data_IF_193553701329
#
_entry.id   IF_193553701329
#
_cell.length_a   1.000
_cell.length_b   1.000
_cell.length_c   1.000
_cell.angle_alpha   90.00
_cell.angle_beta   90.00
_cell.angle_gamma   90.00
#
_symmetry.space_group_name_H-M   'P 1'
#
loop_
_entity.id
_entity.type
_entity.pdbx_description
1 polymer ?
#
# COMPACT_ATOMS: atom_id res chain seq x y z
N UNK A 1 21.93 2.45 -3.37
CA UNK A 1 20.59 3.64 -2.39
C UNK A 1 19.40 2.72 -3.47
N UNK A 2 18.02 3.19 -2.60
CA UNK A 2 16.93 2.63 -2.73
C UNK A 2 15.79 4.01 -2.80
N UNK A 3 15.17 4.26 -3.94
CA UNK A 3 14.38 5.22 -3.68
C UNK A 3 13.01 4.25 -3.88
N UNK A 4 12.27 4.99 -2.42
CA UNK A 4 11.39 4.60 -2.19
C UNK A 4 9.74 5.63 -2.23
N UNK A 5 8.60 5.40 -2.58
CA UNK A 5 7.56 6.34 -2.82
C UNK A 5 6.28 5.49 -2.17
N UNK A 6 5.82 6.49 -2.15
CA UNK A 6 3.93 6.47 -1.62
C UNK A 6 3.21 7.72 -2.21
N UNK A 7 2.09 7.28 -2.41
CA UNK A 7 1.00 7.63 -3.04
C UNK A 7 -0.32 8.02 -1.95
N UNK A 8 -0.53 8.73 -1.79
CA UNK A 8 -1.37 9.13 -0.18
C UNK A 8 -2.70 10.21 0.00
N UNK A 9 -3.22 10.01 0.57
CA UNK A 9 -3.82 11.13 0.97
C UNK A 9 -4.14 11.20 2.42
N UNK A 10 -4.43 12.39 2.76
CA UNK A 10 -4.60 12.37 4.37
C UNK A 10 -4.80 11.21 5.51
N UNK A 11 -5.38 10.36 5.34
CA UNK A 11 -6.16 9.38 5.86
C UNK A 11 -5.00 8.33 6.54
N UNK A 12 -4.05 8.10 5.02
CA UNK A 12 -3.27 6.75 5.01
C UNK A 12 -1.46 8.26 5.54
N UNK A 13 -1.22 9.62 5.79
CA UNK A 13 -0.10 9.90 6.11
C UNK A 13 0.51 9.31 7.58
N UNK A 14 -0.54 8.60 8.32
CA UNK A 14 0.05 8.09 9.46
C UNK A 14 0.86 7.34 9.12
N UNK A 15 -0.22 6.09 8.44
CA UNK A 15 0.09 4.57 8.35
C UNK A 15 1.66 4.82 6.95
N UNK A 16 1.95 6.03 6.29
CA UNK A 16 3.26 6.05 5.35
C UNK A 16 4.37 6.22 5.70
N UNK A 17 4.17 6.65 7.18
CA UNK A 17 5.20 7.73 7.94
C UNK A 17 5.73 5.98 9.12
N UNK A 18 5.00 5.38 9.69
CA UNK A 18 4.96 3.95 9.85
C UNK A 18 5.54 3.23 9.01
N UNK A 19 5.12 2.83 7.95
CA UNK A 19 5.66 2.12 6.69
C UNK A 19 6.86 2.87 6.64
N UNK A 20 7.61 3.84 6.39
CA UNK A 20 8.86 4.29 6.20
C UNK A 20 9.70 4.00 7.40
N UNK A 21 9.36 4.31 8.79
CA UNK A 21 9.98 3.34 9.76
C UNK A 21 10.24 2.62 9.89
N UNK A 22 9.62 1.29 9.50
CA UNK A 22 9.40 0.14 9.42
C UNK A 22 10.68 -0.53 8.33
N UNK A 23 10.65 -0.04 6.92
CA UNK A 23 11.82 0.08 6.46
C UNK A 23 12.82 0.53 6.79
N UNK A 24 13.09 1.79 7.71
CA UNK A 24 14.19 2.28 7.82
C UNK A 24 15.10 1.22 9.15
N UNK A 25 14.21 0.69 9.80
CA UNK A 25 14.54 -0.18 11.13
C UNK A 25 15.32 -1.50 10.88
N UNK A 26 14.41 -2.48 9.63
CA UNK A 26 14.75 -3.55 9.29
C UNK A 26 15.79 -3.51 7.99
N UNK A 27 16.50 -2.61 7.53
CA UNK A 27 17.34 -2.30 6.50
C UNK A 27 18.24 -1.09 6.74
N UNK A 28 18.78 -1.24 8.03
CA UNK A 28 19.96 -0.09 8.09
C UNK A 28 21.49 -0.01 7.43
N UNK A 29 21.41 -1.32 6.41
CA UNK A 29 22.58 -1.56 5.48
C UNK A 29 22.40 -0.67 4.16
N UNK A 30 21.33 -0.37 3.99
CA UNK A 30 20.94 0.42 3.07
C UNK A 30 20.85 1.97 2.95
N UNK A 31 20.79 2.52 1.87
CA UNK A 31 20.93 3.92 1.79
C UNK A 31 19.58 4.44 1.53
N UNK A 32 18.44 4.97 1.56
CA UNK A 32 17.13 5.39 1.30
C UNK A 32 16.94 6.74 0.44
N UNK A 33 16.29 6.66 0.01
CA UNK A 33 15.76 8.25 -0.26
C UNK A 33 13.72 7.92 -0.30
N UNK A 34 13.22 8.65 0.07
CA UNK A 34 12.29 8.46 0.42
C UNK A 34 11.11 9.59 -0.37
N UNK A 35 10.26 9.37 -1.11
CA UNK A 35 9.06 10.14 -1.75
C UNK A 35 7.66 10.06 -1.68
N UNK A 36 7.47 10.72 -1.18
CA UNK A 36 5.81 11.03 -0.50
C UNK A 36 4.97 11.96 -1.18
N UNK A 37 4.00 11.41 -1.81
CA UNK A 37 3.07 12.13 -2.85
C UNK A 37 1.74 12.21 -2.42
N UNK A 38 1.06 13.33 -2.33
CA UNK A 38 0.09 13.54 -1.08
C UNK A 38 -0.69 15.15 -1.60
N UNK A 39 -2.20 14.72 -1.73
CA UNK A 39 -3.08 16.15 -1.84
C UNK A 39 -2.95 16.63 -0.36
N UNK A 40 -2.56 16.44 0.50
CA UNK A 40 -2.72 16.99 1.72
C UNK A 40 -1.30 16.44 2.79
N UNK A 41 -1.20 17.82 3.77
CA UNK A 41 0.01 17.57 4.67
C UNK A 41 0.23 19.00 5.29
N UNK A 42 0.61 18.69 6.75
CA UNK A 42 0.45 19.70 7.42
C UNK A 42 1.56 19.53 8.39
N UNK A 43 1.65 21.25 9.48
CA UNK A 43 3.37 21.05 9.82
C UNK A 43 3.63 19.88 10.68
N UNK A 44 2.67 19.08 11.38
CA UNK A 44 2.89 18.34 12.49
C UNK A 44 3.20 17.39 11.72
N UNK A 45 3.05 16.92 10.80
CA UNK A 45 3.42 15.62 9.79
C UNK A 45 4.65 16.35 8.72
N UNK A 46 4.69 17.33 8.72
CA UNK A 46 6.26 17.47 7.92
C UNK A 46 7.20 17.32 9.06
N UNK A 47 6.92 18.42 10.37
CA UNK A 47 7.63 17.72 11.34
C UNK A 47 8.19 16.20 11.63
N UNK A 48 7.29 15.46 11.58
CA UNK A 48 7.27 14.06 11.99
C UNK A 48 8.06 13.53 10.69
N UNK A 49 7.80 13.40 9.38
CA UNK A 49 8.43 12.91 8.51
C UNK A 49 10.24 13.49 8.67
N UNK A 50 10.13 15.12 9.09
CA UNK A 50 11.52 15.83 8.93
C UNK A 50 12.16 14.87 10.44
N UNK A 51 11.63 14.55 11.48
CA UNK A 51 12.20 14.10 12.79
C UNK A 51 12.52 12.11 12.33
N UNK A 52 11.56 11.95 11.41
CA UNK A 52 12.03 10.46 10.86
C UNK A 52 13.03 10.45 10.27
N UNK A 53 13.16 11.80 8.71
CA UNK A 53 14.59 11.98 8.21
C UNK A 53 15.84 12.02 9.51
N UNK A 54 15.93 12.97 10.13
CA UNK A 54 16.83 13.07 10.92
C UNK A 54 17.34 11.56 11.89
N UNK A 55 15.97 11.19 12.27
CA UNK A 55 16.55 9.81 13.51
C UNK A 55 16.94 8.58 12.44
N UNK A 56 16.87 8.59 11.54
CA UNK A 56 17.51 7.01 10.69
C UNK A 56 18.57 7.88 9.70
N UNK A 57 18.70 9.22 9.67
CA UNK A 57 19.59 9.44 8.81
C UNK A 57 19.53 9.43 7.13
N UNK A 58 18.07 9.72 6.72
CA UNK A 58 17.84 10.03 5.79
C UNK A 58 17.22 10.60 5.10
N UNK A 59 16.71 10.58 3.75
CA UNK A 59 16.04 11.62 2.77
C UNK A 59 14.48 11.51 2.64
N UNK A 60 13.49 11.80 3.38
CA UNK A 60 11.94 12.09 3.10
C UNK A 60 11.28 13.31 2.64
N UNK A 61 11.48 13.23 1.00
CA UNK A 61 10.68 14.32 -0.22
C UNK A 61 9.08 14.27 -0.01
N UNK A 62 8.30 15.30 0.40
CA UNK A 62 7.13 15.44 0.53
C UNK A 62 6.62 16.20 -0.61
N UNK A 63 6.10 15.37 -1.72
CA UNK A 63 5.32 16.51 -3.22
C UNK A 63 3.89 16.50 -2.61
N UNK A 64 3.72 17.70 -2.58
CA UNK A 64 2.22 18.58 -2.43
C UNK A 64 1.43 18.26 -4.05
N UNK A 65 0.34 17.36 -4.06
CA UNK A 65 -0.23 17.07 -5.44
C UNK A 65 -1.56 18.18 -5.14
N UNK A 66 -2.35 18.95 -5.91
CA UNK A 66 -2.74 19.47 -6.34
C UNK A 66 -4.22 18.24 -7.12
N UNK A 67 -5.77 17.93 -6.38
CA UNK A 67 -6.38 16.59 -6.59
C UNK A 67 -6.79 16.95 -8.20
N UNK A 68 -7.16 18.36 -8.70
CA UNK A 68 -7.61 18.91 -9.55
C UNK A 68 -6.74 18.08 -10.81
N UNK A 69 -5.75 18.18 -11.12
CA UNK A 69 -5.36 17.22 -11.71
C UNK A 69 -5.55 15.77 -12.69
N UNK A 70 -6.56 15.00 -11.64
CA UNK A 70 -7.18 13.78 -12.10
C UNK A 70 -8.73 13.82 -11.81
N UNK A 71 -9.18 15.38 -11.46
CA UNK A 71 -10.93 15.77 -11.77
C UNK A 71 -11.54 14.53 -12.56
N UNK A 72 -10.96 14.40 -13.74
CA UNK A 72 -11.50 13.61 -14.79
C UNK A 72 -11.60 12.01 -14.86
N UNK A 73 -11.11 11.64 -13.74
CA UNK A 73 -10.57 10.41 -13.23
C UNK A 73 -11.58 9.46 -12.56
N UNK A 74 -12.00 8.33 -12.88
CA UNK A 74 -12.99 7.69 -11.80
C UNK A 74 -12.58 7.49 -10.34
N UNK A 75 -13.54 7.97 -9.57
CA UNK A 75 -12.81 7.47 -8.20
C UNK A 75 -14.01 6.67 -7.50
N UNK A 76 -14.02 5.76 -5.85
CA UNK A 76 -15.23 5.36 -5.56
C UNK A 76 -14.91 5.22 -3.93
N UNK A 77 -16.17 4.68 -3.24
CA UNK A 77 -16.28 4.25 -2.03
C UNK A 77 -14.89 4.28 -1.40
N UNK A 78 -14.40 3.01 -2.08
CA UNK A 78 -12.87 2.42 -1.88
C UNK A 78 -11.34 3.25 -2.65
N UNK A 79 -11.48 3.79 -3.14
CA UNK A 79 -10.68 4.46 -4.43
C UNK A 79 -10.87 5.94 -4.47
N UNK A 80 -9.43 6.91 -3.62
CA UNK A 80 -9.35 8.16 -3.87
C UNK A 80 -8.87 8.45 -5.02
N UNK A 81 -8.35 9.83 -5.23
CA UNK A 81 -7.56 10.24 -6.16
C UNK A 81 -6.17 9.90 -5.80
N UNK A 82 -5.77 9.14 -4.33
CA UNK A 82 -4.65 9.03 -4.09
C UNK A 82 -4.01 7.89 -5.01
N UNK A 83 -4.85 7.01 -5.22
CA UNK A 83 -4.75 5.75 -6.12
C UNK A 83 -4.07 6.23 -7.57
N UNK A 84 -4.18 7.44 -8.12
CA UNK A 84 -3.44 7.88 -9.30
C UNK A 84 -2.00 8.81 -9.05
N UNK A 85 -1.54 8.49 -7.67
CA UNK A 85 -0.57 9.19 -7.43
C UNK A 85 0.66 8.68 -7.62
N UNK A 86 0.13 6.71 -7.41
CA UNK A 86 1.96 6.40 -7.91
C UNK A 86 1.58 6.35 -9.38
N UNK A 87 0.74 6.56 -10.30
CA UNK A 87 1.30 7.17 -11.61
C UNK A 87 2.51 8.63 -12.13
N UNK A 88 1.62 9.05 -11.19
CA UNK A 88 2.27 10.42 -10.92
C UNK A 88 3.63 10.51 -10.39
N UNK A 89 3.73 9.44 -9.64
CA UNK A 89 5.33 9.47 -9.17
C UNK A 89 6.52 8.92 -9.92
N UNK A 90 5.27 7.78 -10.42
CA UNK A 90 6.74 6.89 -11.82
C UNK A 90 6.72 7.67 -13.05
N UNK A 91 5.80 9.00 -13.17
CA UNK A 91 5.91 9.51 -14.36
C UNK A 91 7.41 10.93 -13.60
N UNK A 92 6.89 11.70 -12.60
CA UNK A 92 7.75 12.40 -12.35
C UNK A 92 8.98 12.03 -12.12
N UNK A 93 9.24 10.48 -11.13
CA UNK A 93 10.54 10.62 -10.63
C UNK A 93 11.59 9.69 -11.73
N UNK A 94 10.81 9.32 -12.76
CA UNK A 94 11.14 8.40 -14.33
C UNK A 94 12.25 9.81 -14.72
N UNK A 95 12.66 10.86 -14.66
CA UNK A 95 13.40 11.95 -15.33
C UNK A 95 14.32 12.22 -14.52
N UNK A 96 14.61 11.32 -13.49
CA UNK A 96 15.50 11.71 -12.62
C UNK A 96 16.77 10.51 -11.81
N UNK A 97 15.71 9.16 -11.66
CA UNK A 97 16.21 8.31 -11.30
C UNK A 97 15.20 6.75 -12.40
N UNK A 98 16.31 5.94 -11.93
CA UNK A 98 16.28 4.98 -12.65
C UNK A 98 15.11 3.79 -12.57
N UNK A 99 14.98 3.41 -11.15
CA UNK A 99 14.34 2.84 -10.52
C UNK A 99 13.65 3.33 -9.05
N UNK A 100 12.71 2.42 -8.75
CA UNK A 100 11.68 2.90 -8.00
C UNK A 100 11.00 2.24 -7.00
N UNK A 101 10.97 1.98 -5.74
CA UNK A 101 10.02 1.16 -4.85
C UNK A 101 8.94 1.49 -4.56
N UNK A 102 7.96 1.22 -5.33
CA UNK A 102 6.59 1.83 -4.77
C UNK A 102 6.11 1.09 -3.63
N UNK A 103 5.57 1.67 -2.39
CA UNK A 103 4.74 0.70 -1.26
C UNK A 103 3.37 1.60 -1.03
N UNK A 104 2.40 1.10 -0.78
CA UNK A 104 1.33 1.12 0.09
C UNK A 104 1.01 1.55 1.00
N UNK A 105 0.65 2.53 1.80
CA UNK A 105 0.61 3.20 3.36
C UNK A 105 0.60 2.00 4.12
N UNK A 106 -0.18 1.26 4.12
CA UNK A 106 -0.59 -0.58 4.52
C UNK A 106 0.44 -1.27 4.50
N UNK A 107 1.95 -0.94 3.95
CA UNK A 107 2.71 -2.18 4.27
C UNK A 107 3.92 -2.12 4.74
N UNK A 108 4.11 -3.09 5.80
CA UNK A 108 4.91 -3.13 6.53
C UNK A 108 6.40 -3.83 6.54
N UNK A 109 7.65 -3.40 6.74
CA UNK A 109 8.66 -4.13 6.15
C UNK A 109 8.51 -4.67 7.41
N UNK A 110 9.13 -6.15 7.50
CA UNK A 110 9.68 -6.80 8.69
C UNK A 110 10.94 -7.64 8.04
N UNK A 111 11.32 -7.59 6.97
CA UNK A 111 12.52 -8.27 6.71
C UNK A 111 13.54 -7.44 5.60
N UNK A 112 14.49 -8.22 5.13
CA UNK A 112 15.45 -7.48 4.32
C UNK A 112 14.98 -7.20 2.82
N UNK A 113 15.23 -5.69 2.59
CA UNK A 113 15.04 -5.26 1.21
C UNK A 113 16.25 -5.11 0.49
N UNK A 114 17.47 -5.99 0.53
CA UNK A 114 18.73 -6.32 -0.37
C UNK A 114 19.01 -6.93 -1.03
N UNK A 115 17.82 -7.73 -1.82
CA UNK A 115 17.15 -8.54 -2.95
C UNK A 115 16.84 -7.99 -4.35
N UNK A 116 16.49 -6.98 -3.73
CA UNK A 116 15.72 -5.92 -4.60
C UNK A 116 16.59 -5.04 -5.36
N UNK A 117 17.71 -4.56 -4.08
CA UNK A 117 18.87 -3.67 -4.68
C UNK A 117 19.82 -4.71 -6.19
N UNK A 118 19.80 -5.52 -5.93
CA UNK A 118 20.75 -6.79 -7.04
C UNK A 118 20.16 -7.03 -8.11
N UNK A 119 18.61 -6.52 -8.07
CA UNK A 119 17.96 -6.65 -9.34
C UNK A 119 18.36 -5.90 -10.60
N UNK A 120 18.30 -6.10 -11.53
CA UNK A 120 19.42 -5.63 -12.87
C UNK A 120 18.02 -5.87 -13.79
N UNK A 121 17.12 -4.79 -13.97
CA UNK A 121 16.36 -4.41 -15.87
C UNK A 121 16.69 -5.03 -16.85
N UNK A 122 16.25 -5.85 -17.60
CA UNK A 122 17.34 -5.75 -19.22
C UNK A 122 16.01 -4.89 -19.98
N UNK A 123 14.60 -5.77 -20.03
CA UNK A 123 13.70 -5.22 -20.97
C UNK A 123 12.26 -5.13 -20.03
N UNK A 124 12.34 -5.70 -18.99
CA UNK A 124 10.43 -5.58 -18.14
C UNK A 124 10.55 -3.97 -17.42
N UNK A 125 9.19 -3.78 -17.69
CA UNK A 125 8.69 -3.03 -16.72
C UNK A 125 8.76 -3.29 -15.20
N UNK A 126 8.65 -3.69 -14.94
CA UNK A 126 8.75 -3.91 -13.28
C UNK A 126 9.29 -5.42 -12.51
N UNK A 127 9.56 -5.07 -11.38
CA UNK A 127 9.78 -6.77 -10.49
C UNK A 127 8.44 -6.61 -9.72
N UNK A 128 7.64 -7.28 -9.50
CA UNK A 128 6.32 -7.83 -9.22
C UNK A 128 5.79 -8.91 -8.59
N UNK A 129 4.82 -8.73 -7.50
CA UNK A 129 4.26 -10.51 -6.80
C UNK A 129 2.88 -10.35 -7.51
N UNK A 130 2.65 -11.95 -7.93
CA UNK A 130 1.28 -11.73 -8.12
C UNK A 130 0.56 -11.86 -7.09
N UNK A 131 -0.91 -11.43 -6.67
CA UNK A 131 -1.58 -11.20 -6.43
C UNK A 131 -2.10 -12.97 -5.85
N UNK A 132 -3.28 -12.61 -4.90
CA UNK A 132 -3.87 -14.24 -4.49
C UNK A 132 -4.52 -14.76 -5.45
N UNK A 133 -4.38 -16.41 -5.53
CA UNK A 133 -5.14 -17.02 -6.77
C UNK A 133 -6.25 -16.68 -7.55
N UNK A 134 -7.17 -16.37 -6.10
CA UNK A 134 -8.51 -16.28 -6.52
C UNK A 134 -8.48 -14.66 -7.38
N UNK A 135 -7.80 -14.06 -6.91
CA UNK A 135 -7.81 -12.65 -7.57
C UNK A 135 -7.60 -12.67 -8.83
N UNK A 136 -6.47 -13.14 -8.78
CA UNK A 136 -5.44 -13.51 -10.78
C UNK A 136 -6.51 -14.33 -11.45
N UNK A 137 -7.53 -15.62 -10.69
CA UNK A 137 -8.49 -15.99 -11.93
C UNK A 137 -9.57 -15.39 -12.26
N UNK A 138 -10.32 -14.29 -11.18
CA UNK A 138 -11.09 -13.94 -11.52
C UNK A 138 -10.97 -12.43 -12.45
N UNK A 139 -10.15 -11.47 -12.29
CA UNK A 139 -9.36 -10.71 -13.34
C UNK A 139 -8.73 -10.99 -14.37
N UNK A 140 -7.70 -12.30 -14.84
CA UNK A 140 -7.60 -12.68 -15.79
C UNK A 140 -9.21 -12.99 -16.55
N UNK A 141 -10.22 -13.61 -16.27
CA UNK A 141 -11.62 -13.67 -16.56
C UNK A 141 -12.21 -12.28 -17.30
N UNK A 142 -12.50 -11.37 -15.99
CA UNK A 142 -12.97 -9.87 -16.52
C UNK A 142 -12.37 -9.15 -17.73
N UNK A 143 -10.92 -9.22 -17.62
CA UNK A 143 -10.14 -8.46 -18.36
C UNK A 143 -10.03 -9.33 -19.99
N UNK A 144 -10.60 -10.20 -20.08
CA UNK A 144 -9.69 -11.27 -20.77
C UNK A 144 -9.08 -11.46 -21.78
N UNK A 145 -8.08 -11.73 -20.57
CA UNK A 145 -6.45 -11.91 -20.93
C UNK A 145 -6.38 -13.36 -20.13
N UNK A 146 -6.67 -14.58 -20.72
CA UNK A 146 -6.20 -15.58 -19.69
C UNK A 146 -4.93 -15.84 -19.38
N UNK A 147 -4.28 -15.33 -20.34
CA UNK A 147 -2.93 -15.54 -20.17
C UNK A 147 -1.85 -15.04 -18.49
N UNK A 148 -3.35 -13.66 -18.13
CA UNK A 148 -2.43 -13.14 -16.78
C UNK A 148 -3.02 -14.01 -15.42
N UNK A 149 -3.96 -15.16 -15.85
CA UNK A 149 -3.82 -16.14 -14.84
C UNK A 149 -2.20 -16.53 -14.16
N UNK A 150 -1.94 -16.24 -13.11
CA UNK A 150 -0.66 -16.84 -12.28
C UNK A 150 0.16 -15.49 -12.44
N UNK A 151 -0.25 -14.63 -12.92
CA UNK A 151 0.67 -13.23 -13.43
C UNK A 151 0.41 -11.77 -13.28
N UNK A 152 -1.33 -12.02 -12.60
CA UNK A 152 -1.88 -10.34 -12.26
C UNK A 152 -1.28 -10.47 -10.95
N UNK A 153 -0.86 -9.05 -10.90
CA UNK A 153 0.02 -8.46 -9.60
C UNK A 153 -0.61 -7.72 -8.76
N UNK A 154 -0.26 -7.62 -7.44
CA UNK A 154 -0.97 -6.50 -6.84
C UNK A 154 -0.13 -5.55 -6.43
N UNK A 155 -0.78 -4.42 -6.79
CA UNK A 155 -0.30 -2.76 -7.27
C UNK A 155 0.33 -2.63 -5.92
N UNK A 156 0.20 -2.68 -4.63
CA UNK A 156 0.63 -2.09 -3.69
C UNK A 156 2.33 -2.37 -2.92
N UNK A 157 2.45 -3.24 -3.97
CA UNK A 157 4.37 -3.49 -3.81
C UNK A 157 4.95 -3.55 -5.22
N UNK A 158 5.49 -2.69 -6.02
CA UNK A 158 6.06 -2.35 -7.09
C UNK A 158 7.93 -2.08 -7.05
N UNK A 159 8.43 -2.88 -7.62
CA UNK A 159 9.76 -2.67 -8.16
C UNK A 159 10.03 -2.26 -9.07
N UNK A 160 9.82 -0.93 -9.42
CA UNK A 160 9.39 -0.16 -11.18
C UNK A 160 10.91 0.12 -11.95
N UNK A 161 11.04 -0.46 -13.00
CA UNK A 161 11.78 0.08 -13.83
C UNK A 161 11.59 1.72 -14.56
N UNK A 162 11.81 2.33 -13.88
CA UNK A 162 11.70 4.08 -14.17
C UNK A 162 12.04 4.20 -15.75
N UNK A 163 13.38 3.92 -15.74
CA UNK A 163 13.89 3.65 -17.39
C UNK A 163 13.17 3.45 -18.85
N UNK A 164 12.37 2.05 -18.68
CA UNK A 164 11.85 1.65 -18.91
C UNK A 164 10.12 2.17 -19.19
N UNK A 165 10.04 2.87 -18.37
CA UNK A 165 8.41 3.64 -18.48
C UNK A 165 8.33 5.32 -19.22
N UNK A 166 9.69 5.33 -18.89
CA UNK A 166 9.97 7.20 -19.52
C UNK A 166 9.97 6.63 -20.79
N UNK A 167 10.65 5.52 -21.24
CA UNK A 167 10.89 5.23 -22.98
C UNK A 167 10.14 4.70 -23.48
N UNK A 168 9.03 4.05 -22.82
CA UNK A 168 7.74 3.37 -23.66
C UNK A 168 6.39 4.83 -23.27
N UNK A 169 7.11 5.90 -22.82
CA UNK A 169 5.75 6.59 -22.49
C UNK A 169 4.13 6.69 -22.33
N UNK A 170 4.71 5.74 -21.01
CA UNK A 170 3.56 4.67 -20.64
C UNK A 170 2.28 5.50 -20.51
N UNK A 171 2.24 6.70 -19.63
CA UNK A 171 1.51 7.34 -18.36
C UNK A 171 0.44 8.12 -19.15
N UNK A 172 0.95 8.03 -20.98
CA UNK A 172 -0.40 9.00 -21.49
C UNK A 172 -1.63 7.25 -21.97
N UNK A 173 -0.72 6.48 -22.06
CA UNK A 173 -1.94 5.02 -22.36
C UNK A 173 -2.56 4.73 -20.90
N UNK A 174 -1.94 4.54 -19.67
CA UNK A 174 -2.22 4.27 -18.75
C UNK A 174 -3.43 5.68 -17.86
N UNK A 175 -3.76 6.70 -18.67
CA UNK A 175 -4.32 8.03 -18.49
C UNK A 175 -5.52 7.26 -19.83
N UNK A 176 -5.30 6.94 -20.48
CA UNK A 176 -6.58 6.50 -21.39
C UNK A 176 -7.32 4.88 -21.00
N UNK A 177 -6.41 3.73 -20.37
CA UNK A 177 -7.08 2.80 -19.59
C UNK A 177 -7.86 3.70 -18.10
N UNK A 178 -7.93 3.91 -17.41
CA UNK A 178 -8.12 4.73 -16.46
C UNK A 178 -9.31 5.71 -16.56
N UNK A 179 -9.60 6.42 -17.66
CA UNK A 179 -10.86 6.91 -18.56
C UNK A 179 -11.97 5.85 -18.62
N UNK A 180 -11.38 4.76 -18.90
CA UNK A 180 -12.20 3.34 -19.86
C UNK A 180 -12.01 3.88 -21.77
N UNK A 181 -11.62 4.58 -22.05
CA UNK A 181 -11.26 5.20 -23.10
C UNK A 181 -10.30 4.22 -24.23
N UNK A 182 -10.75 2.29 -23.65
CA UNK A 182 -9.78 1.33 -24.45
C UNK A 182 -10.52 0.56 -24.91
N UNK A 183 -10.32 -0.73 -25.32
CA UNK A 183 -11.33 -2.27 -25.55
C UNK A 183 -11.61 -2.36 -24.02
N UNK A 184 -11.14 -2.38 -23.01
CA UNK A 184 -10.86 -2.78 -21.91
C UNK A 184 -12.07 -2.46 -20.91
N UNK A 185 -13.00 -0.91 -21.81
CA UNK A 185 -14.03 0.30 -20.46
C UNK A 185 -13.76 0.25 -19.52
N UNK A 186 -14.25 0.59 -18.34
CA UNK A 186 -14.22 0.52 -16.98
C UNK A 186 -13.52 -0.05 -15.99
N UNK A 187 -12.59 -0.14 -15.68
CA UNK A 187 -11.36 -0.69 -14.83
C UNK A 187 -12.70 -1.05 -13.45
N UNK A 188 -12.19 -2.44 -13.17
CA UNK A 188 -12.62 -2.64 -11.41
C UNK A 188 -11.73 -2.23 -10.44
N UNK A 189 -10.34 -2.68 -10.51
CA UNK A 189 -9.58 -2.43 -9.97
C UNK A 189 -8.47 -1.37 -10.35
N UNK A 190 -8.87 -0.43 -10.99
CA UNK A 190 -8.41 1.19 -11.57
C UNK A 190 -6.95 1.20 -12.17
N UNK A 191 -5.67 1.72 -11.45
CA UNK A 191 -4.82 1.43 -11.34
C UNK A 191 -4.17 -0.45 -11.51
N UNK A 192 -4.42 -1.21 -10.04
CA UNK A 192 -4.00 -2.30 -10.38
C UNK A 192 -4.17 -2.98 -11.78
N UNK A 193 -5.86 -2.94 -12.44
CA UNK A 193 -5.86 -3.28 -13.65
C UNK A 193 -4.79 -3.10 -14.93
N UNK A 194 -4.83 -1.60 -14.66
CA UNK A 194 -4.57 -0.39 -15.89
C UNK A 194 -2.50 -1.02 -15.58
N UNK A 195 -1.99 -1.18 -14.43
CA UNK A 195 -0.80 -1.54 -14.13
C UNK A 195 -0.46 -3.11 -15.03
N UNK A 196 -1.64 -3.87 -14.81
CA UNK A 196 -1.24 -5.55 -15.00
C UNK A 196 -1.63 -5.30 -16.75
N UNK A 197 -2.39 -4.68 -17.47
CA UNK A 197 -2.66 -4.49 -18.62
C UNK A 197 -1.37 -4.13 -19.58
N UNK A 198 -1.08 -2.43 -18.88
CA UNK A 198 0.08 -1.39 -19.60
C UNK A 198 1.46 -2.50 -19.82
N UNK A 199 1.69 -3.15 -18.56
CA UNK A 199 2.96 -3.73 -18.28
C UNK A 199 2.87 -5.34 -18.90
N UNK A 200 2.16 -5.75 -19.67
CA UNK A 200 1.34 -6.49 -20.26
C UNK A 200 2.22 -7.86 -20.04
N UNK A 201 2.56 -8.53 -18.96
CA UNK A 201 3.53 -8.98 -18.20
C UNK A 201 4.47 -9.15 -18.58
N UNK A 202 5.57 -8.58 -18.98
CA UNK A 202 6.59 -8.43 -19.47
C UNK A 202 7.44 -7.79 -18.12
N UNK A 203 7.11 -8.59 -17.05
CA UNK A 203 7.80 -8.10 -15.09
C UNK A 203 8.97 -9.64 -15.22
N UNK A 204 9.46 -9.29 -14.05
CA UNK A 204 10.22 -10.36 -13.48
C UNK A 204 9.15 -10.68 -12.10
N UNK A 205 8.93 -11.51 -11.69
CA UNK A 205 8.06 -11.94 -10.90
C UNK A 205 8.78 -12.35 -9.16
N UNK A 206 8.14 -11.84 -8.24
CA UNK A 206 9.31 -12.18 -7.10
C UNK A 206 7.94 -12.92 -6.24
N UNK A 207 8.74 -13.97 -5.22
CA UNK A 207 8.09 -14.17 -3.92
C UNK A 207 7.08 -13.94 -3.60
N UNK A 208 5.81 -14.19 -3.02
CA UNK A 208 4.98 -13.51 -2.31
C UNK A 208 5.94 -13.21 -0.86
N UNK A 209 6.94 -13.29 -0.30
CA UNK A 209 7.40 -13.09 0.64
C UNK A 209 7.01 -11.41 0.80
N UNK A 210 7.57 -10.87 -0.66
CA UNK A 210 8.04 -9.36 -0.67
C UNK A 210 6.54 -8.62 -1.07
N UNK A 211 4.77 -9.17 -1.17
CA UNK A 211 3.81 -8.64 -0.70
C UNK A 211 3.44 -9.53 -0.05
N UNK A 212 3.57 -10.21 1.47
CA UNK A 212 2.44 -10.74 2.20
C UNK A 212 1.19 -10.31 2.37
N UNK A 213 -0.01 -10.64 1.70
CA UNK A 213 -0.77 -10.33 2.02
C UNK A 213 -1.66 -10.40 3.06
N UNK A 214 -1.92 -10.04 4.23
CA UNK A 214 -3.03 -10.24 5.33
C UNK A 214 -4.03 -9.15 5.69
N UNK A 215 -5.51 -9.83 6.12
CA UNK A 215 -6.12 -9.18 6.83
C UNK A 215 -6.59 -8.89 7.85
N UNK A 216 -6.48 -7.91 8.87
CA UNK A 216 -7.21 -8.37 10.04
C UNK A 216 -8.77 -8.51 10.09
N UNK A 217 -9.36 -8.71 9.29
CA UNK A 217 -10.78 -9.78 9.02
C UNK A 217 -10.22 -10.90 9.66
N UNK A 218 -9.58 -11.73 9.16
CA UNK A 218 -8.82 -13.21 9.67
C UNK A 218 -8.77 -13.39 10.99
N UNK A 219 -8.76 -12.56 11.56
CA UNK A 219 -8.99 -12.58 13.77
C UNK A 219 -10.13 -12.22 14.01
N UNK A 220 -11.33 -12.39 13.28
CA UNK A 220 -12.14 -12.62 13.98
C UNK A 220 -12.83 -13.94 13.62
N UNK A 221 -12.06 -14.48 12.88
CA UNK A 221 -12.29 -15.71 12.76
C UNK A 221 -11.71 -16.81 13.77
N UNK A 222 -10.23 -16.59 13.79
CA UNK A 222 -9.42 -16.96 14.37
C UNK A 222 -9.44 -16.77 16.17
N UNK A 223 -9.76 -17.02 17.14
CA UNK A 223 -9.83 -17.25 18.57
C UNK A 223 -8.29 -17.78 19.05
N UNK A 224 -7.93 -18.43 18.45
CA UNK A 224 -5.86 -18.47 19.07
C UNK A 224 -5.31 -16.96 19.03
N UNK A 225 -5.39 -16.12 17.90
CA UNK A 225 -4.84 -15.05 17.21
C UNK A 225 -3.35 -15.77 16.79
N UNK A 226 -3.11 -17.18 16.33
CA UNK A 226 -2.14 -17.44 15.57
C UNK A 226 -1.80 -18.23 14.37
N UNK A 227 -3.31 -18.38 13.70
CA UNK A 227 -3.02 -18.44 12.22
C UNK A 227 -1.99 -17.40 11.45
N UNK A 228 -2.53 -16.20 12.06
CA UNK A 228 -1.70 -15.42 11.20
C UNK A 228 0.10 -16.15 11.09
N UNK A 229 0.91 -16.22 11.84
CA UNK A 229 1.83 -17.35 11.83
C UNK A 229 1.96 -18.17 10.50
N UNK A 230 0.92 -18.85 9.84
CA UNK A 230 0.94 -19.53 8.33
C UNK A 230 0.99 -18.81 7.09
N UNK A 231 0.57 -17.52 7.67
CA UNK A 231 0.76 -16.33 6.69
C UNK A 231 1.90 -15.30 6.70
N UNK A 232 2.14 -15.05 7.61
CA UNK A 232 3.19 -13.96 8.22
C UNK A 232 4.09 -15.04 8.62
N UNK A 233 5.36 -15.51 7.92
CA UNK A 233 6.59 -16.56 8.36
C UNK A 233 7.43 -15.89 8.68
N UNK A 234 8.52 -16.27 8.91
CA UNK A 234 10.27 -15.77 9.15
C UNK A 234 10.50 -15.42 7.90
N UNK A 235 10.24 -15.64 6.61
CA UNK A 235 10.42 -15.06 5.04
C UNK A 235 9.75 -14.13 4.64
N UNK A 236 8.70 -13.49 5.61
CA UNK A 236 8.42 -12.41 4.99
C UNK A 236 8.97 -11.17 5.02
N UNK A 237 9.18 -10.43 3.69
CA UNK A 237 10.01 -9.59 3.49
C UNK A 237 9.12 -8.06 4.22
N UNK A 238 8.01 -8.19 3.54
CA UNK A 238 6.91 -6.86 3.31
C UNK A 238 5.31 -7.61 3.80
N UNK A 239 4.64 -7.31 4.61
CA UNK A 239 3.55 -7.23 4.89
C UNK A 239 2.09 -6.48 4.33
N UNK A 240 1.40 -6.83 3.70
CA UNK A 240 0.09 -5.79 3.05
C UNK A 240 -0.06 -5.83 3.88
N UNK A 241 -1.02 -5.10 4.87
CA UNK A 241 -2.56 -5.09 5.91
C UNK A 241 -3.23 -4.91 4.71
N UNK A 242 -4.40 -5.71 3.62
CA UNK A 242 -5.09 -5.21 2.94
C UNK A 242 -6.89 -4.92 3.73
N UNK A 243 -7.77 -4.58 3.39
CA UNK A 243 -9.26 -4.63 3.56
C UNK A 243 -9.09 -3.17 4.57
N UNK A 244 -10.57 -3.06 5.25
CA UNK A 244 -10.45 -1.89 5.82
C UNK A 244 -10.50 -1.58 7.27
N UNK A 245 -9.77 -2.64 7.73
CA UNK A 245 -9.41 -2.82 9.15
C UNK A 245 -7.61 -2.80 8.68
N UNK A 246 -7.30 -1.45 9.43
CA UNK A 246 -6.04 -1.43 9.50
C UNK A 246 -4.95 -2.11 10.59
N UNK A 247 -3.64 -1.59 10.59
CA UNK A 247 -2.75 -2.27 11.79
C UNK A 247 -2.87 -0.57 12.78
N UNK A 248 -3.21 0.35 12.31
CA UNK A 248 -3.29 1.78 12.99
C UNK A 248 -4.60 2.30 13.69
N UNK A 249 -5.61 1.45 13.66
CA UNK A 249 -6.66 1.15 14.41
C UNK A 249 -7.18 1.03 15.51
N UNK A 250 -7.66 1.43 16.43
CA UNK A 250 -7.36 1.62 18.29
C UNK A 250 -8.42 0.13 18.32
N UNK A 251 -8.98 -0.86 17.35
CA UNK A 251 -9.83 -2.22 17.45
C UNK A 251 -8.71 -3.04 16.78
N UNK A 252 -7.66 -2.71 16.43
CA UNK A 252 -6.52 -3.84 15.05
C UNK A 252 -5.64 -4.22 16.49
N UNK A 253 -6.12 -4.48 17.96
CA UNK A 253 -4.60 -4.85 18.82
C UNK A 253 -4.80 -6.02 18.69
N UNK A 254 -4.09 -6.74 17.68
CA UNK A 254 -3.90 -8.41 17.82
C UNK A 254 -2.79 -8.73 16.86
N UNK A 255 -1.93 -9.70 17.85
CA UNK A 255 -0.55 -10.13 17.90
C UNK A 255 0.28 -9.99 16.36
N UNK A 256 -0.95 -10.21 15.24
CA UNK A 256 -0.53 -10.27 13.66
C UNK A 256 -0.56 -8.65 12.95
N UNK A 257 -0.99 -7.85 14.05
CA UNK A 257 -0.62 -6.15 13.73
C UNK A 257 0.89 -5.92 14.47
N UNK A 258 1.65 -6.60 15.45
CA UNK A 258 2.49 -6.46 16.35
C UNK A 258 3.84 -5.07 15.46
N UNK A 259 3.89 -5.82 14.12
CA UNK A 259 4.97 -5.56 13.02
C UNK A 259 5.11 -3.94 12.87
N UNK A 260 3.37 -3.64 12.71
CA UNK A 260 2.90 -2.24 12.85
C UNK A 260 3.87 -1.10 14.11
N UNK A 261 3.10 -1.67 15.70
CA UNK A 261 3.17 -1.53 16.28
C UNK A 261 4.69 -1.30 16.70
N UNK A 262 5.62 -2.26 16.28
CA UNK A 262 7.00 -2.22 17.17
C UNK A 262 7.39 -0.67 15.99
N UNK A 263 7.49 -0.78 14.87
CA UNK A 263 7.87 0.26 14.33
C UNK A 263 7.04 1.50 14.37
N UNK A 264 5.89 2.10 15.10
CA UNK A 264 5.59 2.93 15.58
C UNK A 264 5.89 3.29 16.96
N UNK A 265 6.53 2.70 17.96
CA UNK A 265 6.83 2.86 19.17
C UNK A 265 8.33 3.12 18.66
N UNK A 266 8.97 2.72 17.63
CA UNK A 266 10.40 3.16 17.41
C UNK A 266 10.85 4.48 16.83
N UNK A 267 9.51 4.98 16.53
CA UNK A 267 9.48 6.27 15.57
C UNK A 267 8.67 7.65 16.11
N UNK A 268 9.43 8.65 15.67
CA UNK A 268 8.25 9.85 15.91
C UNK A 268 7.04 9.39 15.77
N UNK A 269 6.41 8.90 15.03
CA UNK A 269 4.91 8.60 15.12
C UNK A 269 4.28 7.95 16.20
N UNK A 270 4.87 7.43 16.99
CA UNK A 270 4.34 7.08 18.30
C UNK A 270 3.73 7.97 19.18
N UNK A 271 3.87 9.36 19.08
CA UNK A 271 2.93 10.46 19.69
C UNK A 271 2.00 10.74 19.32
N UNK A 272 1.44 9.96 18.02
CA UNK A 272 0.16 10.05 17.29
C UNK A 272 -1.00 9.01 17.97
N UNK A 273 -2.18 9.24 18.33
CA UNK A 273 -2.59 8.01 18.51
C UNK A 273 -3.38 7.19 17.98
N UNK A 274 -3.62 6.11 18.24
CA UNK A 274 -4.21 4.82 16.90
C UNK A 274 -5.59 5.48 16.55
N UNK A 275 -5.85 5.27 15.69
CA UNK A 275 -7.28 5.96 14.76
C UNK A 275 -8.48 5.64 15.09
N UNK A 276 -9.39 5.86 15.19
CA UNK A 276 -11.09 5.39 15.77
C UNK A 276 -11.89 5.64 14.50
N UNK A 277 -12.87 5.21 13.98
CA UNK A 277 -13.18 4.42 13.51
C UNK A 277 -13.94 6.11 13.15
N UNK A 278 -14.18 6.31 11.23
CA UNK A 278 -14.64 7.41 10.75
C UNK A 278 -16.05 6.92 9.95
N UNK A 279 -15.76 6.10 9.13
CA UNK A 279 -16.73 5.62 8.07
C UNK A 279 -17.43 4.70 8.34
N UNK A 280 -19.18 4.84 7.75
CA UNK A 280 -19.87 3.38 7.88
C UNK A 280 -18.96 2.02 8.43
N UNK A 281 -18.35 2.37 7.01
CA UNK A 281 -17.72 0.87 6.89
C UNK A 281 -16.62 0.63 8.44
N UNK A 282 -16.08 1.31 8.21
CA UNK A 282 -15.10 1.26 9.61
C UNK A 282 -16.04 1.15 10.60
N UNK A 283 -17.03 2.20 11.19
CA UNK A 283 -17.56 1.71 12.08
C UNK A 283 -18.47 0.18 12.87
N UNK A 284 -18.47 -0.55 11.32
CA UNK A 284 -19.19 -1.94 11.24
C UNK A 284 -18.16 -2.57 11.49
N UNK A 285 -16.80 -2.64 11.34
CA UNK A 285 -15.61 -3.25 11.28
C UNK A 285 -15.05 -2.77 13.09
N UNK A 286 -15.35 -2.07 14.16
CA UNK A 286 -14.87 -1.70 14.86
C UNK A 286 -15.72 -2.76 16.19
N UNK A 287 -17.00 -2.13 16.00
CA UNK A 287 -17.87 -3.18 16.64
C UNK A 287 -17.80 -4.96 16.74
N UNK A 288 -17.37 -4.85 15.42
CA UNK A 288 -16.92 -6.59 15.63
C UNK A 288 -15.65 -7.41 16.22
N UNK A 289 -14.88 -6.61 15.57
CA UNK A 289 -13.49 -6.34 16.45
C UNK A 289 -13.39 -6.24 17.97
N UNK A 290 -14.48 -5.64 18.52
CA UNK A 290 -14.29 -5.68 19.94
C UNK A 290 -14.96 -6.62 20.57
N UNK A 291 -16.06 -6.91 20.11
CA UNK A 291 -16.65 -8.00 20.62
C UNK A 291 -15.72 -9.22 20.41
N UNK A 292 -14.84 -9.49 19.54
CA UNK A 292 -14.24 -10.41 19.48
C UNK A 292 -13.07 -10.16 20.27
N UNK A 293 -12.93 -9.07 20.86
CA UNK A 293 -11.49 -8.85 22.16
C UNK A 293 -12.35 -8.84 23.30
N UNK A 294 -13.46 -9.62 23.23
CA UNK A 294 -14.28 -9.19 24.51
C UNK A 294 -14.87 -7.74 25.14
N UNK A 295 -14.27 -7.16 24.42
CA UNK A 295 -14.70 -5.65 24.79
C UNK A 295 -16.37 -5.16 24.59
N UNK A 296 -16.76 -6.05 25.21
CA UNK A 296 -18.75 -6.03 25.34
C UNK A 296 -18.91 -4.99 25.49
N UNK A 297 -19.16 -3.58 26.18
CA UNK A 297 -19.40 -2.32 26.47
C UNK A 297 -18.79 -1.74 25.54
N UNK A 298 -17.95 -1.12 24.91
CA UNK A 298 -16.85 -0.55 24.16
C UNK A 298 -18.07 -1.15 22.33
N UNK A 299 -18.26 -2.39 22.30
CA UNK A 299 -18.61 -3.15 21.09
C UNK A 299 -20.03 -2.16 20.91
N UNK A 300 -21.02 -2.89 21.97
CA UNK A 300 -22.10 -2.31 22.16
C UNK A 300 -22.48 -0.41 21.26
N UNK A 301 -21.31 -0.12 22.02
CA UNK A 301 -21.56 1.64 21.82
C UNK A 301 -21.16 1.77 20.35
N UNK A 302 -20.08 0.84 20.14
CA UNK A 302 -19.49 1.62 18.37
C UNK A 302 -20.82 0.44 17.45
N UNK A 303 -21.21 -0.36 17.69
CA UNK A 303 -22.73 -0.72 17.49
C UNK A 303 -23.91 -0.05 17.12
N UNK A 304 -24.60 0.55 18.48
CA UNK A 304 -25.35 1.83 18.59
C UNK A 304 -25.14 3.25 17.62
N UNK A 305 -23.67 3.67 17.76
CA UNK A 305 -23.09 4.31 16.46
C UNK A 305 -23.45 4.06 15.04
N UNK A 306 -23.03 2.85 14.91
CA UNK A 306 -23.40 2.36 13.86
C UNK A 306 -24.71 2.16 13.04
N UNK A 307 -25.51 1.77 13.63
CA UNK A 307 -27.10 1.75 13.50
C UNK A 307 -27.57 3.05 13.46
N UNK A 308 -27.16 4.30 13.89
CA UNK A 308 -27.66 5.45 14.02
C UNK A 308 -27.05 6.20 12.46
N UNK A 309 -26.18 6.12 12.06
CA UNK A 309 -25.52 5.93 10.88
C UNK A 309 -26.07 5.73 9.78
N UNK A 310 -26.11 4.39 9.43
CA UNK A 310 -26.37 3.78 8.70
C UNK A 310 -27.82 3.97 7.94
#
# INVERSE_FOLDING_TARGET
>A
ELNVSYGIDKNFLYGAGVSISSVLINNSDINFVFHVFTDYVDDDYLKSFNETAKQFNTSIIVYLIDPKYFADLPTSQFWSYATYFRVLSFEYLSESISTLLYLDADVVCKGSLKPLTEIIFKDEFAAVIPDNDSTQAACAKRLNIPEMNGRYFNAGVIYVNLKKWHEANLTPYLLKLLRGETKYGSLKYLDQDALNIAFNMNNIYLAKDFDTIYTLKNELYDRSHRKYQQTITDKTVLIHYTGITKPWHSWAGYPSASYFNIAREQSPWKKYPLKEARTVAEMQKQYKHLFAHGEYIKGITSLIKYKLKK
#
